data_IF_538499995989
#
_entry.id   IF_538499995989
#
_cell.length_a   1.000
_cell.length_b   1.000
_cell.length_c   1.000
_cell.angle_alpha   90.00
_cell.angle_beta   90.00
_cell.angle_gamma   90.00
#
_symmetry.space_group_name_H-M   'P 1'
#
loop_
_entity.id
_entity.type
_entity.pdbx_description
1 polymer ?
#
# COMPACT_ATOMS: atom_id res chain seq x y z
N UNK A 1 3.91 -16.81 24.05
CA UNK A 1 3.77 -16.14 23.48
C UNK A 1 2.59 -14.87 23.84
N UNK A 2 3.16 -13.65 23.40
CA UNK A 2 2.18 -12.61 24.07
C UNK A 2 0.80 -12.46 23.33
N UNK A 3 -0.33 -12.06 23.94
CA UNK A 3 -1.60 -12.16 23.36
C UNK A 3 -1.91 -10.61 22.50
N UNK A 4 -2.21 -11.12 21.81
CA UNK A 4 -3.06 -9.64 20.80
C UNK A 4 -4.63 -9.42 21.00
N UNK A 5 -5.28 -8.27 21.42
CA UNK A 5 -6.39 -8.37 21.34
C UNK A 5 -7.13 -7.97 19.74
N UNK A 6 -6.43 -7.20 18.99
CA UNK A 6 -6.71 -6.49 17.17
C UNK A 6 -5.00 -6.67 16.34
N UNK A 7 -5.29 -6.98 15.58
CA UNK A 7 -4.27 -6.87 14.33
C UNK A 7 -4.69 -5.82 13.52
N UNK A 8 -3.77 -5.16 13.57
CA UNK A 8 -3.35 -3.90 12.16
C UNK A 8 -2.75 -4.24 11.33
N UNK A 9 -3.58 -4.14 9.77
CA UNK A 9 -2.71 -4.22 8.58
C UNK A 9 -2.31 -3.15 7.59
N UNK A 10 -1.56 -2.53 7.47
CA UNK A 10 -1.12 -2.20 5.66
C UNK A 10 -1.44 -2.84 4.54
N UNK A 11 -2.11 -2.10 3.57
CA UNK A 11 -2.94 -2.93 2.46
C UNK A 11 -1.68 -3.10 1.05
N UNK A 12 -1.16 -1.82 0.87
CA UNK A 12 0.07 -1.84 -0.77
C UNK A 12 1.01 -3.12 0.16
N UNK A 13 1.59 -4.12 -1.05
CA UNK A 13 2.53 -4.49 -0.85
C UNK A 13 2.88 -5.98 0.34
N UNK A 14 1.61 -5.17 1.16
CA UNK A 14 1.26 -6.36 2.59
C UNK A 14 0.33 -7.13 2.42
N UNK A 15 -1.08 -6.81 1.84
CA UNK A 15 -1.71 -8.20 1.81
C UNK A 15 -2.41 -8.09 -0.05
N UNK A 16 -2.51 -6.47 -0.61
CA UNK A 16 -2.73 -5.85 -1.74
C UNK A 16 -1.17 -6.10 -2.66
N UNK A 17 -1.19 -7.12 -4.12
CA UNK A 17 0.01 -7.24 -4.83
C UNK A 17 -0.19 -6.16 -5.48
N UNK A 18 0.57 -4.79 -5.18
CA UNK A 18 0.53 -3.47 -6.29
C UNK A 18 1.08 -3.59 -7.19
N UNK A 19 2.36 -4.43 -7.01
CA UNK A 19 3.77 -5.00 -7.90
C UNK A 19 2.57 -5.32 -9.42
N UNK A 20 2.01 -6.46 -9.27
CA UNK A 20 1.17 -7.28 -10.03
C UNK A 20 0.80 -6.67 -10.71
N UNK A 21 -0.61 -6.11 -9.90
CA UNK A 21 -1.64 -5.08 -10.23
C UNK A 21 -1.26 -3.75 -11.11
N UNK A 22 -0.33 -3.36 -10.74
CA UNK A 22 0.07 -2.12 -11.91
C UNK A 22 0.99 -2.78 -12.78
N UNK A 23 1.61 -3.52 -12.54
CA UNK A 23 1.91 -3.96 -13.97
C UNK A 23 0.96 -4.50 -15.11
N UNK A 24 -0.03 -5.07 -14.54
CA UNK A 24 -1.03 -5.58 -15.87
C UNK A 24 -2.09 -4.45 -15.83
N UNK A 25 -1.88 -3.26 -15.02
CA UNK A 25 -2.49 -2.05 -15.23
C UNK A 25 -2.15 -1.69 -16.88
N UNK A 26 -1.09 -1.17 -16.42
CA UNK A 26 0.72 -0.09 -17.43
C UNK A 26 0.47 -1.48 -18.55
N UNK A 27 0.53 -2.20 -18.41
CA UNK A 27 0.61 -3.00 -19.78
C UNK A 27 -0.30 -2.97 -20.76
N UNK A 28 -1.59 -2.54 -20.09
CA UNK A 28 -3.02 -2.41 -21.03
C UNK A 28 -3.10 -1.47 -21.49
N UNK A 29 -3.00 -0.15 -20.54
CA UNK A 29 -2.61 1.21 -21.02
C UNK A 29 -1.57 1.78 -22.00
N UNK A 30 -0.53 1.02 -21.87
CA UNK A 30 0.47 1.07 -23.00
C UNK A 30 0.22 0.85 -23.76
N UNK A 31 -0.71 -0.76 -23.87
CA UNK A 31 -1.42 -1.00 -25.44
C UNK A 31 -1.85 0.03 -26.38
N UNK A 32 -2.95 0.69 -25.13
CA UNK A 32 -4.68 0.84 -25.15
C UNK A 32 -4.10 2.70 -26.00
N UNK A 33 -2.86 3.24 -25.17
CA UNK A 33 -2.46 4.41 -25.87
C UNK A 33 -1.72 4.21 -26.80
N UNK A 34 -1.24 3.01 -27.17
CA UNK A 34 -0.43 2.98 -28.34
C UNK A 34 1.30 3.57 -28.25
N UNK A 35 1.67 3.41 -26.94
CA UNK A 35 2.65 4.17 -26.40
C UNK A 35 4.16 3.69 -27.34
N UNK A 36 4.13 2.81 -27.91
CA UNK A 36 4.88 2.35 -28.92
C UNK A 36 5.42 3.45 -30.02
N UNK A 37 3.70 3.63 -30.29
CA UNK A 37 3.88 4.53 -32.03
C UNK A 37 3.89 5.98 -31.53
N UNK A 38 4.57 6.32 -30.23
CA UNK A 38 4.52 7.48 -29.73
C UNK A 38 5.77 7.71 -29.20
N UNK A 39 7.19 6.76 -29.34
CA UNK A 39 7.64 7.08 -29.85
C UNK A 39 8.56 6.40 -27.96
N UNK A 40 7.92 5.31 -27.57
CA UNK A 40 8.25 4.74 -26.13
C UNK A 40 9.14 3.60 -26.34
N UNK A 41 10.41 3.33 -26.04
CA UNK A 41 11.22 2.31 -26.94
C UNK A 41 10.95 0.80 -26.58
N UNK A 42 10.34 0.67 -25.17
CA UNK A 42 9.56 -0.79 -24.79
C UNK A 42 8.51 -0.62 -23.53
N UNK A 43 7.88 -1.57 -23.26
CA UNK A 43 6.93 -1.59 -22.26
C UNK A 43 8.06 -1.53 -20.96
N UNK A 44 9.18 -2.79 -20.75
CA UNK A 44 9.91 -2.42 -19.94
C UNK A 44 10.14 -1.33 -19.19
N UNK A 45 11.04 -0.61 -20.32
CA UNK A 45 11.61 1.03 -19.83
C UNK A 45 10.44 1.94 -19.57
N UNK A 46 9.35 2.09 -19.80
CA UNK A 46 8.34 2.80 -19.35
C UNK A 46 7.69 2.06 -18.00
N UNK A 47 7.92 0.52 -17.75
CA UNK A 47 7.39 0.64 -16.05
C UNK A 47 8.90 0.80 -15.35
N UNK A 48 9.81 0.39 -15.70
CA UNK A 48 10.92 1.25 -14.59
C UNK A 48 11.34 2.46 -14.73
N UNK A 49 10.72 3.25 -15.60
CA UNK A 49 10.47 4.72 -15.26
C UNK A 49 9.78 4.94 -14.14
N UNK A 50 8.27 4.09 -14.23
CA UNK A 50 7.18 4.44 -13.38
C UNK A 50 7.34 3.76 -12.06
N UNK A 51 8.16 2.62 -12.01
CA UNK A 51 8.45 2.03 -10.70
C UNK A 51 9.16 3.69 -9.67
N UNK A 52 10.67 3.68 -10.31
CA UNK A 52 11.35 5.11 -10.26
C UNK A 52 10.68 6.65 -9.58
N UNK A 53 9.31 6.56 -10.85
CA UNK A 53 8.85 7.65 -10.77
C UNK A 53 7.88 7.77 -9.11
N UNK A 54 7.36 6.66 -9.25
CA UNK A 54 6.13 6.08 -8.63
C UNK A 54 6.74 6.50 -6.59
N UNK A 55 7.80 6.06 -6.64
CA UNK A 55 8.59 5.98 -5.93
C UNK A 55 9.04 6.67 -4.52
N UNK A 56 9.71 7.73 -5.88
CA UNK A 56 10.10 8.98 -5.13
C UNK A 56 8.68 9.60 -4.90
N UNK A 57 8.19 9.77 -5.55
CA UNK A 57 6.30 10.96 -5.42
C UNK A 57 5.64 10.08 -3.97
N UNK A 58 5.69 8.45 -3.59
CA UNK A 58 5.36 8.32 -2.51
C UNK A 58 6.10 8.71 -1.32
N UNK A 59 7.76 8.49 -1.21
CA UNK A 59 8.82 8.79 -0.02
C UNK A 59 8.70 10.29 -0.04
N UNK A 60 8.31 10.90 -0.81
CA UNK A 60 8.12 12.83 -0.65
C UNK A 60 7.43 12.55 -0.03
N UNK A 61 6.05 12.00 -0.82
CA UNK A 61 4.70 12.46 0.13
C UNK A 61 4.63 11.96 1.87
N UNK A 62 4.91 10.54 1.96
CA UNK A 62 5.07 9.86 3.23
C UNK A 62 5.80 10.94 4.47
N UNK A 63 6.95 11.52 3.61
CA UNK A 63 8.00 12.74 4.31
C UNK A 63 6.79 14.03 4.20
N UNK A 64 6.24 14.38 3.87
CA UNK A 64 5.10 15.28 3.79
C UNK A 64 5.91 16.52 3.09
N UNK A 65 6.72 16.24 2.03
CA UNK A 65 7.11 17.16 0.94
C UNK A 65 6.03 17.64 -0.48
N UNK A 66 5.60 16.49 -0.21
CA UNK A 66 4.28 17.30 -1.34
C UNK A 66 2.90 16.85 -0.65
N UNK A 67 2.15 16.84 -1.41
CA UNK A 67 0.47 17.02 -1.30
C UNK A 67 0.03 15.97 -2.40
N UNK A 68 -1.28 15.23 -1.60
CA UNK A 68 -1.92 13.55 -2.71
C UNK A 68 -2.09 14.13 -4.24
N UNK A 69 -2.36 15.78 -4.42
CA UNK A 69 -2.30 15.93 -5.55
C UNK A 69 -1.57 16.03 -6.64
N UNK A 70 -0.05 16.34 -6.37
CA UNK A 70 0.91 16.17 -6.95
C UNK A 70 1.52 14.93 -7.45
N UNK A 71 1.02 13.23 -6.34
CA UNK A 71 1.06 11.90 -7.00
C UNK A 71 0.27 12.12 -8.02
N UNK A 72 -1.11 12.40 -8.26
CA UNK A 72 -1.83 12.11 -9.16
C UNK A 72 -2.02 13.11 -10.48
N UNK A 73 -1.25 14.22 -10.34
CA UNK A 73 -1.00 15.31 -11.27
C UNK A 73 -0.20 15.10 -12.17
N UNK A 74 1.54 15.09 -11.31
CA UNK A 74 2.65 14.73 -11.38
C UNK A 74 3.39 13.75 -12.12
N UNK A 75 2.64 12.41 -11.43
CA UNK A 75 3.25 10.75 -11.66
C UNK A 75 3.48 10.52 -13.51
N UNK A 76 2.36 10.46 -14.06
CA UNK A 76 2.68 10.36 -15.70
C UNK A 76 2.92 11.59 -15.98
N UNK A 77 2.98 12.63 -15.98
CA UNK A 77 3.79 13.71 -16.42
C UNK A 77 4.97 13.39 -16.70
N UNK A 78 5.82 13.24 -15.54
CA UNK A 78 6.78 12.65 -15.23
C UNK A 78 7.37 11.64 -16.39
N UNK A 79 6.30 10.39 -16.19
CA UNK A 79 7.08 9.01 -16.89
C UNK A 79 6.83 9.40 -18.34
N UNK A 80 5.71 10.57 -18.68
CA UNK A 80 5.74 10.44 -20.07
C UNK A 80 6.98 11.38 -20.79
N UNK A 81 7.19 12.65 -20.01
CA UNK A 81 8.09 13.18 -20.27
C UNK A 81 9.86 12.16 -20.47
N UNK A 82 10.14 11.26 -19.38
CA UNK A 82 10.77 10.72 -19.09
C UNK A 82 11.40 9.72 -20.46
N UNK A 83 10.00 9.17 -20.46
CA UNK A 83 10.11 8.21 -21.79
C UNK A 83 10.03 8.80 -23.17
N UNK A 84 10.08 9.90 -23.43
CA UNK A 84 10.17 10.94 -24.53
C UNK A 84 8.84 10.91 -25.17
N UNK A 85 7.76 11.13 -24.20
CA UNK A 85 6.62 11.74 -24.74
C UNK A 85 6.23 12.93 -24.73
N UNK A 86 5.98 13.94 -25.06
CA UNK A 86 5.41 15.24 -25.08
C UNK A 86 4.19 15.19 -25.13
N UNK A 87 3.17 14.80 -23.87
CA UNK A 87 1.99 15.23 -24.56
C UNK A 87 0.97 15.59 -23.03
N UNK A 88 1.01 16.69 -22.33
CA UNK A 88 0.51 16.73 -20.91
C UNK A 88 -0.68 16.23 -20.78
N UNK A 89 -1.59 16.35 -22.13
CA UNK A 89 -3.03 16.34 -21.80
C UNK A 89 -3.41 14.69 -21.85
N UNK A 90 -2.35 13.94 -22.83
CA UNK A 90 -2.55 12.43 -22.16
C UNK A 90 -1.41 12.02 -21.39
N UNK A 91 -1.17 12.40 -21.20
CA UNK A 91 -0.11 11.67 -19.55
C UNK A 91 -1.40 12.26 -18.48
N UNK A 92 -2.42 13.25 -18.34
CA UNK A 92 -3.74 13.81 -17.91
C UNK A 92 -4.83 12.78 -17.83
N UNK A 93 -5.28 11.87 -19.34
CA UNK A 93 -5.92 11.62 -19.76
C UNK A 93 -5.56 10.10 -19.14
N UNK A 94 -4.53 9.39 -19.71
CA UNK A 94 -3.89 8.43 -18.66
C UNK A 94 -3.64 7.82 -17.20
N UNK A 95 -3.49 9.23 -16.41
CA UNK A 95 -3.47 9.08 -15.07
C UNK A 95 -4.96 9.16 -14.66
N UNK A 96 -5.59 9.77 -14.94
CA UNK A 96 -7.25 9.33 -14.72
C UNK A 96 -7.91 8.09 -15.31
N UNK A 97 -7.43 7.50 -16.45
CA UNK A 97 -7.73 5.93 -16.36
C UNK A 97 -6.94 4.85 -15.50
N UNK A 98 -5.85 5.23 -15.23
CA UNK A 98 -4.84 4.41 -14.00
C UNK A 98 -5.53 4.55 -12.96
N UNK A 99 -6.12 5.59 -12.39
CA UNK A 99 -6.70 5.66 -11.52
C UNK A 99 -7.63 5.20 -10.70
N UNK A 100 -8.75 4.45 -11.99
CA UNK A 100 -10.28 4.11 -12.35
C UNK A 100 -9.69 2.65 -12.43
N UNK A 101 -8.63 2.21 -13.32
CA UNK A 101 -8.45 0.55 -13.55
C UNK A 101 -7.75 -0.11 -12.83
N UNK A 102 -6.29 0.32 -11.94
CA UNK A 102 -5.83 0.27 -11.39
C UNK A 102 -6.43 -0.65 -10.24
N UNK A 103 -7.31 -0.09 -9.25
CA UNK A 103 -8.34 -0.57 -7.96
C UNK A 103 -8.95 -1.58 -8.63
N UNK A 104 -9.41 -1.66 -9.78
CA UNK A 104 -10.47 -2.91 -10.50
C UNK A 104 -8.97 -4.37 -10.45
N UNK A 105 -7.90 -4.18 -10.12
CA UNK A 105 -7.56 -5.70 -10.16
C UNK A 105 -7.64 -6.17 -8.97
N UNK A 106 -7.33 -7.63 -8.80
CA UNK A 106 -7.91 -8.77 -8.23
C UNK A 106 -6.35 -9.30 -7.58
N UNK A 107 -5.12 -9.27 -7.70
CA UNK A 107 -4.14 -9.74 -7.66
C UNK A 107 -3.54 -9.49 -5.81
N UNK A 108 -4.02 -10.60 -4.97
CA UNK A 108 -3.29 -10.19 -3.48
C UNK A 108 -2.07 -10.80 -3.47
N UNK A 109 -1.02 -10.79 -2.52
CA UNK A 109 -0.15 -11.39 -2.08
C UNK A 109 -0.17 -12.53 -1.54
N UNK A 110 1.41 -13.48 -1.92
CA UNK A 110 0.82 -14.90 -1.66
C UNK A 110 0.31 -15.59 -0.43
N UNK A 111 -0.26 -16.56 -0.21
CA UNK A 111 -1.08 -16.25 0.77
C UNK A 111 -1.75 -14.92 1.97
N UNK A 112 -2.25 -14.41 1.27
CA UNK A 112 -2.97 -13.16 2.10
C UNK A 112 -4.16 -13.46 2.36
N UNK A 113 -5.33 -14.13 1.22
CA UNK A 113 -6.45 -14.95 1.73
C UNK A 113 -6.59 -15.70 2.76
N UNK A 114 -5.48 -16.68 2.76
CA UNK A 114 -5.50 -17.96 3.77
C UNK A 114 -4.94 -17.55 5.04
N UNK A 115 -4.20 -16.17 5.33
CA UNK A 115 -4.02 -15.81 6.26
C UNK A 115 -4.84 -15.00 6.84
N UNK A 116 -5.59 -14.55 6.21
CA UNK A 116 -7.23 -13.74 6.43
C UNK A 116 -7.83 -14.36 6.73
N UNK A 117 -8.63 -15.91 6.31
CA UNK A 117 -8.95 -16.50 6.95
C UNK A 117 -8.74 -17.17 8.07
N UNK A 118 -7.53 -17.44 8.00
CA UNK A 118 -6.93 -17.75 9.71
C UNK A 118 -7.10 -17.03 10.65
N UNK A 119 -7.19 -15.71 10.68
CA UNK A 119 -7.15 -14.14 11.58
C UNK A 119 -8.33 -13.78 11.65
N UNK A 120 -9.09 -13.87 10.72
CA UNK A 120 -10.56 -13.00 10.96
C UNK A 120 -11.35 -13.83 12.15
N UNK A 121 -11.54 -15.11 12.17
CA UNK A 121 -12.65 -15.07 13.13
C UNK A 121 -11.34 -15.48 14.48
N UNK A 122 -10.46 -15.53 14.58
CA UNK A 122 -9.52 -14.86 16.11
C UNK A 122 -9.21 -13.62 16.67
N UNK A 123 -9.49 -12.62 15.70
CA UNK A 123 -9.30 -11.40 16.11
C UNK A 123 -10.29 -10.73 15.17
N UNK A 124 -10.38 -8.75 15.85
CA UNK A 124 -10.74 -8.06 14.61
C UNK A 124 -10.19 -7.42 13.87
N UNK A 125 -9.63 -7.49 12.77
CA UNK A 125 -8.52 -7.17 11.64
C UNK A 125 -8.89 -5.45 11.38
N UNK A 126 -7.76 -4.76 11.05
CA UNK A 126 -8.24 -3.38 10.77
C UNK A 126 -6.87 -3.03 9.74
N UNK A 127 -7.87 -2.28 8.81
CA UNK A 127 -6.20 -1.75 7.97
C UNK A 127 -6.21 -0.35 7.89
N UNK A 128 -4.99 -0.01 8.27
CA UNK A 128 -4.19 1.71 8.05
C UNK A 128 -3.08 1.26 7.08
N UNK A 129 -3.43 3.18 6.52
CA UNK A 129 -3.18 3.13 5.13
C UNK A 129 -3.34 4.44 4.59
N UNK A 130 -1.46 4.59 4.02
CA UNK A 130 -1.43 6.01 3.18
C UNK A 130 -2.40 6.17 2.32
N UNK A 131 -2.67 5.18 1.47
CA UNK A 131 -3.40 5.36 0.07
C UNK A 131 -4.82 6.08 -0.14
N UNK A 132 -5.05 6.47 -1.27
CA UNK A 132 -6.27 7.41 -0.84
C UNK A 132 -7.49 6.64 -1.30
N UNK A 133 -8.28 7.16 -0.42
CA UNK A 133 -9.24 6.38 0.30
C UNK A 133 -10.44 6.08 -0.68
N UNK A 134 -10.92 6.47 -1.60
CA UNK A 134 -11.68 5.86 -2.70
C UNK A 134 -10.85 5.20 -3.51
N UNK A 135 -9.67 4.80 -3.76
CA UNK A 135 -8.64 3.81 -4.48
C UNK A 135 -8.69 2.62 -3.49
N UNK A 136 -8.38 2.63 -1.97
CA UNK A 136 -8.31 1.85 -0.88
C UNK A 136 -9.25 1.13 -1.04
N UNK A 137 -10.53 1.41 -0.98
CA UNK A 137 -12.41 0.78 -1.00
C UNK A 137 -12.26 0.32 -2.18
N UNK A 138 -11.94 0.43 -3.16
CA UNK A 138 -12.39 -0.03 -4.27
C UNK A 138 -11.45 -1.05 -4.52
N UNK A 139 -9.92 -1.35 -3.62
CA UNK A 139 -9.04 -2.36 -3.93
C UNK A 139 -9.71 -3.13 -2.97
N UNK A 140 -9.91 -3.36 -2.03
CA UNK A 140 -10.53 -3.74 -0.93
C UNK A 140 -11.82 -4.73 -1.49
N UNK A 141 -12.60 -4.06 -1.97
CA UNK A 141 -13.94 -4.19 -2.93
C UNK A 141 -13.46 -5.44 -4.00
N UNK A 142 -12.62 -4.78 -4.62
CA UNK A 142 -12.62 -5.93 -6.29
C UNK A 142 -11.67 -6.76 -6.12
N UNK A 143 -10.91 -7.02 -4.70
CA UNK A 143 -10.53 -8.16 -4.80
C UNK A 143 -11.00 -9.17 -3.52
N UNK A 144 -12.29 -8.81 -3.11
CA UNK A 144 -13.29 -9.64 -2.30
C UNK A 144 -13.04 -9.68 -0.82
N UNK A 145 -12.19 -8.79 -0.05
CA UNK A 145 -11.55 -9.19 1.27
C UNK A 145 -12.00 -8.20 1.93
N UNK A 146 -13.06 -7.15 1.91
CA UNK A 146 -13.68 -6.09 2.51
C UNK A 146 -14.47 -6.82 3.90
N UNK A 147 -15.27 -8.47 3.65
CA UNK A 147 -15.55 -8.79 4.94
C UNK A 147 -14.50 -9.20 6.22
N UNK A 148 -13.34 -9.34 5.86
CA UNK A 148 -12.64 -9.56 6.63
C UNK A 148 -11.85 -8.26 7.57
N UNK A 149 -12.51 -7.36 7.00
CA UNK A 149 -11.92 -6.29 8.17
C UNK A 149 -13.21 -5.29 9.06
N UNK A 150 -12.88 -5.16 10.48
CA UNK A 150 -13.89 -4.42 11.32
C UNK A 150 -13.67 -2.60 10.66
N UNK A 151 -12.77 -2.83 10.32
CA UNK A 151 -12.35 -1.01 10.36
C UNK A 151 -11.23 -0.87 8.83
N UNK A 152 -11.52 0.45 8.15
CA UNK A 152 -10.57 0.75 7.08
C UNK A 152 -9.85 1.97 7.34
N UNK A 153 -8.95 2.49 7.87
CA UNK A 153 -8.59 3.57 8.22
C UNK A 153 -7.51 3.87 7.11
N UNK A 154 -8.16 5.24 6.14
CA UNK A 154 -7.25 5.86 5.61
C UNK A 154 -6.38 6.97 6.35
N UNK A 155 -5.51 7.46 5.60
CA UNK A 155 -4.84 8.76 6.14
C UNK A 155 -6.06 10.01 5.90
N UNK A 156 -7.05 9.83 5.44
CA UNK A 156 -8.06 11.08 5.13
C UNK A 156 -8.67 11.20 6.15
N UNK A 157 -9.14 9.80 6.67
CA UNK A 157 -10.11 9.39 8.13
C UNK A 157 -9.67 9.88 9.08
N UNK A 158 -8.34 9.48 9.22
CA UNK A 158 -7.71 9.85 10.54
C UNK A 158 -7.15 11.59 10.38
N UNK A 159 -7.09 11.99 9.57
CA UNK A 159 -6.71 13.44 9.32
C UNK A 159 -5.24 13.76 10.06
N UNK A 160 -4.57 12.21 9.60
CA UNK A 160 -3.24 12.43 9.42
C UNK A 160 -2.56 10.87 8.98
N UNK A 161 -1.34 11.22 8.46
CA UNK A 161 -0.94 10.02 7.52
C UNK A 161 0.28 9.08 8.71
N UNK A 162 0.29 7.92 7.97
CA UNK A 162 1.70 6.97 8.88
C UNK A 162 2.90 7.51 7.90
N UNK A 163 3.77 7.77 9.17
CA UNK A 163 4.28 7.55 10.30
C UNK A 163 3.65 8.14 11.39
N UNK A 164 2.49 9.10 11.39
CA UNK A 164 2.26 9.80 12.51
C UNK A 164 1.53 8.90 13.86
N UNK A 165 2.28 8.88 15.03
CA UNK A 165 1.20 8.14 15.87
C UNK A 165 -0.32 8.20 15.84
N UNK A 166 -0.46 9.60 15.44
CA UNK A 166 -2.76 10.11 15.25
C UNK A 166 -2.84 9.04 14.55
N UNK A 167 -2.56 8.91 13.55
CA UNK A 167 -3.15 7.68 12.66
C UNK A 167 -3.16 6.25 13.30
N UNK A 168 -2.58 5.93 14.25
CA UNK A 168 -2.65 4.38 15.01
C UNK A 168 -3.24 4.83 16.16
N UNK A 169 -3.34 6.07 17.26
CA UNK A 169 -4.38 6.34 18.17
C UNK A 169 -5.65 6.32 17.88
N UNK A 170 -5.94 6.45 16.14
CA UNK A 170 -7.67 6.98 16.19
C UNK A 170 -7.88 5.68 15.64
N UNK A 171 -6.93 4.87 15.16
CA UNK A 171 -7.40 3.36 15.06
C UNK A 171 -8.03 2.64 15.73
N UNK A 172 -6.71 2.87 16.89
CA UNK A 172 -7.12 2.10 18.55
C UNK A 172 -8.30 2.62 19.28
N UNK A 173 -8.78 3.87 19.20
CA UNK A 173 -9.61 4.37 19.49
C UNK A 173 -11.06 4.01 18.67
N UNK A 174 -10.92 3.49 17.43
CA UNK A 174 -11.77 2.53 16.79
C UNK A 174 -12.38 1.62 17.10
N UNK A 175 -11.14 0.85 17.35
CA UNK A 175 -11.11 -0.60 17.71
C UNK A 175 -11.36 -0.71 19.40
N UNK A 176 -11.65 0.08 20.04
CA UNK A 176 -11.56 0.18 20.86
C UNK A 176 -10.31 -0.87 22.28
N UNK A 177 -9.67 -0.89 21.72
CA UNK A 177 -8.38 -1.47 22.23
C UNK A 177 -6.93 -0.58 22.68
N UNK A 178 -6.27 -1.23 23.18
CA UNK A 178 -4.64 -0.49 23.88
C UNK A 178 -3.62 -0.74 23.28
N UNK A 179 -2.70 0.16 22.68
CA UNK A 179 -1.79 0.22 21.79
C UNK A 179 -0.74 -1.49 22.52
N UNK A 180 -0.46 -1.95 23.62
CA UNK A 180 -0.04 -2.25 24.23
C UNK A 180 -0.55 -4.49 23.79
N UNK A 181 -2.42 -4.06 23.51
CA UNK A 181 -2.96 -5.21 23.17
C UNK A 181 -3.13 -5.23 21.40
N UNK A 182 -2.18 -4.72 20.52
CA UNK A 182 -2.02 -4.13 18.97
C UNK A 182 -0.80 -5.02 18.67
N UNK A 183 -1.17 -5.24 17.69
CA UNK A 183 -0.03 -5.25 16.54
C UNK A 183 -0.38 -5.00 15.07
N UNK A 184 1.03 -4.34 14.74
CA UNK A 184 0.55 -4.25 13.28
C UNK A 184 1.69 -4.49 11.85
N UNK A 185 1.44 -5.22 10.71
CA UNK A 185 1.64 -5.90 9.80
C UNK A 185 1.82 -4.81 9.06
N UNK A 186 3.37 -4.44 8.38
CA UNK A 186 3.07 -4.11 7.44
C UNK A 186 4.89 -4.31 6.65
N UNK A 187 5.01 -3.74 5.49
CA UNK A 187 6.46 -3.74 4.46
C UNK A 187 7.33 -2.81 4.95
N UNK A 188 6.62 -1.62 5.10
CA UNK A 188 7.32 -0.50 5.16
C UNK A 188 7.90 0.07 6.61
N UNK A 189 9.46 0.07 6.63
CA UNK A 189 9.80 0.13 8.06
C UNK A 189 9.65 1.52 8.67
N UNK A 190 9.30 2.75 7.50
CA UNK A 190 9.16 3.80 8.23
C UNK A 190 8.08 4.23 8.05
N UNK A 191 6.92 4.04 7.64
CA UNK A 191 5.42 4.24 7.94
C UNK A 191 5.23 2.93 8.55
N UNK A 192 5.41 1.98 8.77
CA UNK A 192 4.09 0.73 9.43
C UNK A 192 4.68 1.09 10.45
N UNK A 193 6.31 -0.01 10.79
CA UNK A 193 7.20 0.00 11.52
C UNK A 193 7.03 1.00 12.95
N UNK A 194 7.58 1.96 12.37
CA UNK A 194 8.64 2.97 13.08
C UNK A 194 7.41 3.69 13.80
N UNK A 195 6.52 3.90 12.63
CA UNK A 195 5.10 5.01 13.30
C UNK A 195 3.97 4.12 14.21
N UNK A 196 4.01 2.38 14.12
CA UNK A 196 3.00 1.84 15.30
C UNK A 196 4.10 1.50 16.38
N UNK A 197 5.39 1.54 16.49
CA UNK A 197 6.29 1.96 17.78
C UNK A 197 6.06 2.80 18.24
N UNK A 198 6.04 4.21 17.51
CA UNK A 198 6.09 5.38 18.47
C UNK A 198 5.04 5.39 18.83
N UNK A 199 3.76 5.05 18.29
CA UNK A 199 2.65 4.89 19.01
C UNK A 199 2.18 3.28 20.28
N UNK A 200 3.58 2.97 20.67
CA UNK A 200 3.49 1.65 21.40
C UNK A 200 2.68 0.54 21.37
N UNK A 201 2.84 0.08 19.81
CA UNK A 201 2.14 -0.89 19.44
C UNK A 201 3.16 -1.84 18.68
N UNK A 202 3.17 -2.88 19.36
CA UNK A 202 4.28 -4.64 18.58
C UNK A 202 4.07 -4.21 16.88
N UNK A 203 5.28 -4.48 16.44
CA UNK A 203 5.01 -4.42 15.12
C UNK A 203 5.92 -5.95 14.57
N UNK A 204 5.16 -6.62 13.68
CA UNK A 204 5.89 -7.81 12.40
C UNK A 204 6.18 -6.73 10.86
N UNK A 205 7.00 -6.91 10.81
CA UNK A 205 7.64 -6.56 9.86
C UNK A 205 7.85 -7.70 8.59
N UNK A 206 6.84 -7.12 7.26
CA UNK A 206 6.69 -8.07 6.42
C UNK A 206 8.13 -7.51 5.40
N UNK A 207 8.78 -8.76 5.02
CA UNK A 207 10.16 -8.46 4.50
C UNK A 207 10.41 -9.68 3.88
N UNK A 208 9.68 -9.57 2.56
CA UNK A 208 9.93 -10.99 1.58
C UNK A 208 11.35 -11.19 0.55
N UNK A 209 11.73 -10.04 0.51
CA UNK A 209 13.05 -9.39 -0.02
C UNK A 209 13.59 -9.49 0.82
N UNK A 210 14.09 -10.01 2.14
CA UNK A 210 15.27 -10.01 3.05
C UNK A 210 16.43 -8.73 3.03
N UNK A 211 15.34 -7.82 3.07
CA UNK A 211 16.40 -6.68 2.89
C UNK A 211 16.76 -6.05 4.25
N UNK A 212 18.50 -5.74 4.28
CA UNK A 212 19.11 -5.68 5.25
C UNK A 212 18.52 -4.56 6.16
N UNK A 213 18.40 -4.14 7.30
CA UNK A 213 18.20 -3.23 8.02
C UNK A 213 18.23 -2.95 8.91
N UNK A 214 18.13 -1.92 10.09
CA UNK A 214 19.06 -1.58 11.77
C UNK A 214 17.62 -1.51 12.13
N UNK A 215 16.34 -1.46 12.01
CA UNK A 215 14.99 -0.80 12.65
C UNK A 215 14.62 -2.40 13.62
N UNK A 216 14.68 -1.66 14.46
CA UNK A 216 13.86 -2.68 15.95
C UNK A 216 12.65 -2.82 15.35
N UNK A 217 12.00 -4.49 15.68
CA UNK A 217 10.91 -4.95 15.04
C UNK A 217 10.79 -5.69 16.30
N UNK A 218 9.73 -5.69 16.13
CA UNK A 218 9.08 -7.11 17.45
C UNK A 218 9.08 -8.62 16.60
N UNK A 219 8.97 -8.96 15.54
CA UNK A 219 9.02 -9.91 14.75
C UNK A 219 9.26 -9.31 12.94
N UNK A 220 10.19 -9.96 12.47
CA UNK A 220 10.21 -10.14 11.01
C UNK A 220 9.42 -11.74 10.45
N UNK A 221 9.09 -11.47 9.24
CA UNK A 221 8.65 -12.45 8.46
C UNK A 221 8.89 -12.00 6.59
N UNK A 222 8.90 -13.64 6.32
CA UNK A 222 9.51 -13.36 4.84
C UNK A 222 8.46 -13.76 4.40
N UNK A 223 6.84 -14.33 4.85
CA UNK A 223 5.95 -15.03 4.60
C UNK A 223 5.01 -14.97 5.41
N UNK A 224 3.67 -14.64 4.67
CA UNK A 224 2.57 -14.53 5.60
C UNK A 224 2.19 -15.64 6.57
N UNK A 225 2.39 -16.75 5.65
CA UNK A 225 1.87 -18.17 6.44
C UNK A 225 2.06 -18.03 7.85
N UNK A 226 3.96 -17.04 8.41
CA UNK A 226 4.76 -17.16 9.21
C UNK A 226 3.49 -16.50 10.50
N UNK A 227 2.78 -15.62 10.58
CA UNK A 227 1.66 -15.13 11.08
C UNK A 227 0.82 -16.12 11.94
N UNK A 228 0.61 -17.20 11.32
CA UNK A 228 -0.15 -18.62 12.04
C UNK A 228 0.74 -18.86 13.60
N UNK A 229 2.40 -18.77 13.13
CA UNK A 229 3.14 -19.37 14.65
C UNK A 229 3.16 -18.16 15.27
N UNK A 230 3.08 -16.62 15.08
CA UNK A 230 2.77 -15.47 16.25
C UNK A 230 1.61 -15.21 16.44
N UNK A 231 0.06 -15.35 15.92
CA UNK A 231 -0.89 -14.83 16.10
C UNK A 231 -1.52 -16.07 16.45
#
# INVERSE_FOLDING_TARGET
MKSYACVLFDLDHTLWDYEANAEETLRELYSRYRMEDRGVTSFRYFLETFRRVNLDLWDRYDRGLIGQEVIRTERFDRVFRETGVEDTRGSMDFSATYLRELPQKKNLLPQAREILDYLHPRYPLTIVTNGFEETQFAKIESAGIGHYFAHIITSQRAGSKKPSPKIFEFALAQTGHRAQDAVMIGDNLQTDIAGAADAGIDTIFYNPGRSIHQATVTHEITHLQELRSLL
#
